data_IF_294679312912
#
_entry.id   IF_294679312912
#
_cell.length_a   1.000
_cell.length_b   1.000
_cell.length_c   1.000
_cell.angle_alpha   90.00
_cell.angle_beta   90.00
_cell.angle_gamma   90.00
#
_symmetry.space_group_name_H-M   'P 1'
#
loop_
_entity.id
_entity.type
_entity.pdbx_description
1 polymer ?
#
# COMPACT_ATOMS: atom_id res chain seq x y z
N UNK A 1 3.90 -1.95 9.16
CA UNK A 1 4.65 -0.29 8.65
C UNK A 1 3.02 0.43 8.20
N UNK A 2 2.89 1.52 8.68
CA UNK A 2 1.79 3.17 8.47
C UNK A 2 2.73 3.69 7.90
N UNK A 3 2.02 4.26 6.63
CA UNK A 3 2.76 5.74 6.35
C UNK A 3 1.68 6.99 5.96
N UNK A 4 1.80 7.88 6.88
CA UNK A 4 0.93 9.04 7.02
C UNK A 4 1.51 10.07 5.77
N UNK A 5 0.31 10.51 5.36
CA UNK A 5 0.64 11.73 3.94
C UNK A 5 -0.34 12.69 4.60
N UNK A 6 -0.17 14.22 3.94
CA UNK A 6 -1.23 14.74 4.17
C UNK A 6 -2.67 15.42 4.12
N UNK A 7 -3.10 13.96 3.21
CA UNK A 7 -4.01 13.68 2.32
C UNK A 7 -4.60 12.15 2.25
N UNK A 8 -4.00 11.26 3.38
CA UNK A 8 -4.02 9.79 3.74
C UNK A 8 -3.53 9.51 4.06
N UNK A 9 -3.50 7.87 4.08
CA UNK A 9 -2.88 6.86 4.76
C UNK A 9 -2.53 5.75 4.01
N UNK A 10 -1.05 5.10 4.00
CA UNK A 10 -1.22 3.75 3.58
C UNK A 10 -0.91 2.38 4.89
N UNK A 11 -1.42 1.37 4.72
CA UNK A 11 -1.16 0.43 5.91
C UNK A 11 -0.38 -0.38 5.46
N UNK A 12 0.83 -1.57 5.61
CA UNK A 12 0.83 -2.40 5.15
C UNK A 12 1.21 -3.45 6.32
N UNK A 13 0.38 -4.55 6.85
CA UNK A 13 0.66 -5.37 7.93
C UNK A 13 0.52 -6.93 7.26
N UNK A 14 1.60 -7.80 8.06
CA UNK A 14 1.50 -9.25 7.93
C UNK A 14 -0.06 -9.62 8.38
N UNK A 15 -0.78 -10.74 7.67
CA UNK A 15 -2.12 -11.27 8.47
C UNK A 15 -1.86 -11.73 9.98
N UNK A 16 -2.52 -11.78 10.71
CA UNK A 16 -2.28 -13.20 11.84
C UNK A 16 -2.86 -14.09 11.92
N UNK A 17 -3.59 -14.68 11.07
CA UNK A 17 -4.40 -15.82 10.44
C UNK A 17 -3.50 -16.81 9.19
N UNK A 18 -3.27 -15.97 8.09
CA UNK A 18 -2.98 -16.15 7.22
C UNK A 18 -1.46 -16.08 6.64
N UNK A 19 -0.62 -16.50 5.51
CA UNK A 19 0.32 -16.16 5.31
C UNK A 19 1.03 -14.88 4.20
N UNK A 20 -0.68 -14.02 4.28
CA UNK A 20 -0.57 -12.83 3.12
C UNK A 20 -0.09 -11.46 3.86
N UNK A 21 0.09 -10.48 3.22
CA UNK A 21 0.33 -9.24 3.69
C UNK A 21 -0.80 -8.23 3.39
N UNK A 22 -1.70 -7.94 4.19
CA UNK A 22 -2.73 -7.18 4.31
C UNK A 22 -2.45 -5.45 4.03
N UNK A 23 -3.19 -4.88 2.61
CA UNK A 23 -2.80 -3.36 2.37
C UNK A 23 -4.06 -2.85 2.62
N UNK A 24 -3.93 -1.44 2.98
CA UNK A 24 -4.95 -0.69 3.25
C UNK A 24 -4.65 0.72 2.88
N UNK A 25 -5.59 1.33 1.99
CA UNK A 25 -5.34 3.01 1.56
C UNK A 25 -6.13 3.69 2.24
N UNK A 26 -6.31 5.09 2.10
CA UNK A 26 -7.13 6.12 2.70
C UNK A 26 -6.69 7.29 2.15
N UNK A 27 -7.54 7.87 1.46
CA UNK A 27 -7.45 9.74 0.93
C UNK A 27 -8.26 10.77 0.72
N UNK A 28 -8.46 11.35 1.08
CA UNK A 28 -9.27 13.30 0.91
C UNK A 28 -9.94 12.60 -0.50
N UNK A 29 -9.27 11.92 -1.50
CA UNK A 29 -9.71 12.26 -3.82
C UNK A 29 -9.03 10.84 -3.96
N UNK A 30 -9.39 10.71 -5.25
CA UNK A 30 -9.59 9.52 -5.75
C UNK A 30 -7.59 10.24 -6.15
N UNK A 31 -6.98 11.17 -6.51
CA UNK A 31 -5.82 11.20 -7.00
C UNK A 31 -4.81 10.98 -6.25
N UNK A 32 -5.21 11.75 -4.64
CA UNK A 32 -4.83 11.15 -3.69
C UNK A 32 -4.45 9.63 -3.65
N UNK A 33 -5.03 8.93 -3.37
CA UNK A 33 -5.40 7.52 -3.26
C UNK A 33 -4.51 6.86 -4.48
N UNK A 34 -4.60 7.33 -5.71
CA UNK A 34 -3.89 6.64 -6.69
C UNK A 34 -2.28 7.22 -6.24
N UNK A 35 -2.25 8.29 -6.03
CA UNK A 35 -0.59 8.44 -5.50
C UNK A 35 -0.26 7.68 -4.79
N UNK A 36 -0.81 7.36 -3.33
CA UNK A 36 -0.51 7.00 -2.51
C UNK A 36 -0.24 5.21 -2.45
N UNK A 37 -1.00 4.50 -3.41
CA UNK A 37 -0.94 3.28 -4.54
C UNK A 37 0.11 3.28 -4.46
N UNK A 38 0.23 3.77 -5.74
CA UNK A 38 1.52 3.92 -6.72
C UNK A 38 2.87 3.92 -5.43
N UNK A 39 3.59 4.64 -4.61
CA UNK A 39 4.42 4.73 -4.24
C UNK A 39 4.44 3.92 -3.71
N UNK A 40 3.54 2.84 -2.88
CA UNK A 40 3.52 1.78 -2.31
C UNK A 40 3.98 0.74 -3.20
N UNK A 41 3.03 0.85 -4.28
CA UNK A 41 4.10 -0.35 -5.77
C UNK A 41 4.99 -0.17 -6.31
N UNK A 42 5.56 1.14 -6.06
CA UNK A 42 7.39 1.28 -6.49
C UNK A 42 8.44 0.17 -5.20
N UNK A 43 7.67 0.57 -4.34
CA UNK A 43 8.65 0.03 -3.10
C UNK A 43 8.57 -1.16 -3.04
N UNK A 44 6.93 -1.83 -3.27
CA UNK A 44 6.62 -3.31 -3.30
C UNK A 44 7.73 -3.89 -3.86
N UNK A 45 7.60 -3.17 -4.90
CA UNK A 45 8.27 -3.85 -6.88
C UNK A 45 9.76 -3.89 -6.68
N UNK A 46 10.43 -2.93 -5.41
CA UNK A 46 11.89 -2.99 -5.87
C UNK A 46 12.08 -4.00 -4.93
N UNK A 47 11.41 -4.54 -3.77
CA UNK A 47 11.49 -5.87 -2.54
C UNK A 47 10.97 -7.19 -3.12
N UNK A 48 10.35 -6.86 -4.07
CA UNK A 48 9.68 -8.26 -4.68
C UNK A 48 9.40 -8.04 -6.35
N UNK A 49 10.17 -7.75 -6.79
CA UNK A 49 10.08 -7.38 -8.64
C UNK A 49 8.49 -8.43 -9.61
N UNK A 50 8.59 -9.47 -9.04
CA UNK A 50 7.58 -10.47 -9.59
C UNK A 50 5.93 -10.03 -9.17
N UNK A 51 6.22 -9.24 -7.74
CA UNK A 51 4.84 -9.09 -7.55
C UNK A 51 3.42 -8.94 -7.96
N UNK A 52 2.97 -9.67 -7.77
CA UNK A 52 1.18 -9.17 -8.86
C UNK A 52 0.49 -8.37 -7.61
N UNK A 53 0.72 -7.71 -7.46
CA UNK A 53 -0.53 -6.45 -6.07
C UNK A 53 -2.14 -6.12 -6.97
N UNK A 54 -2.60 -6.41 -5.89
CA UNK A 54 -4.30 -6.00 -6.23
C UNK A 54 -4.80 -5.33 -6.12
N UNK A 55 -4.14 -4.04 -6.26
CA UNK A 55 -4.38 -2.63 -6.63
C UNK A 55 -3.80 -2.17 -7.62
#
# INVERSE_FOLDING_TARGET
LRVEYADGFGLARASNTTPVIVLRFEADNEAALQRIQEDFRRVLLQAKPNAVLPF
#
